data_IF_432130575094
#
_entry.id   IF_432130575094
#
_cell.length_a   1.000
_cell.length_b   1.000
_cell.length_c   1.000
_cell.angle_alpha   90.00
_cell.angle_beta   90.00
_cell.angle_gamma   90.00
#
_symmetry.space_group_name_H-M   'P 1'
#
loop_
_entity.id
_entity.type
_entity.pdbx_description
1 polymer ?
#
# COMPACT_ATOMS: atom_id res chain seq x y z
N UNK A 1 -7.59 0.13 -23.00
CA UNK A 1 -7.61 0.30 -21.98
C UNK A 1 -5.66 0.28 -21.82
N UNK A 2 -5.06 1.57 -21.15
CA UNK A 2 -3.84 1.27 -21.21
C UNK A 2 -3.11 1.49 -19.99
N UNK A 3 -2.42 0.06 -19.70
CA UNK A 3 -1.07 0.33 -18.24
C UNK A 3 -0.23 1.18 -18.20
N UNK A 4 0.34 1.69 -17.07
CA UNK A 4 1.68 2.33 -17.12
C UNK A 4 2.19 1.39 -15.94
N UNK A 5 3.70 0.83 -16.23
CA UNK A 5 4.44 0.56 -15.18
C UNK A 5 4.43 -1.61 -15.80
N UNK A 6 4.94 -2.06 -14.62
CA UNK A 6 5.09 -3.45 -14.89
C UNK A 6 3.36 -4.35 -14.82
N UNK A 7 3.14 -4.67 -15.35
CA UNK A 7 2.01 -5.83 -15.71
C UNK A 7 1.86 -7.09 -15.37
N UNK A 8 3.24 -7.67 -15.12
CA UNK A 8 3.37 -8.54 -14.75
C UNK A 8 2.44 -9.21 -12.77
N UNK A 9 2.75 -7.96 -12.05
CA UNK A 9 2.08 -7.49 -10.89
C UNK A 9 0.53 -7.90 -10.30
N UNK A 10 0.04 -8.32 -11.75
CA UNK A 10 -0.87 -8.19 -12.06
C UNK A 10 -1.47 -9.60 -12.08
N UNK A 11 -0.91 -10.43 -11.99
CA UNK A 11 -1.05 -12.28 -11.76
C UNK A 11 -0.46 -12.81 -10.15
N UNK A 12 -0.11 -11.78 -9.51
CA UNK A 12 0.30 -11.84 -7.87
C UNK A 12 -1.03 -12.15 -7.12
N UNK A 13 -0.48 -12.60 -6.16
CA UNK A 13 -1.66 -12.44 -5.18
C UNK A 13 -1.74 -10.86 -4.23
N UNK A 14 -2.73 -10.30 -3.98
CA UNK A 14 -2.91 -8.79 -4.03
C UNK A 14 -3.85 -8.87 -2.26
N UNK A 15 -3.30 -7.90 -1.67
CA UNK A 15 -3.92 -7.36 -0.80
C UNK A 15 -4.63 -6.05 -1.16
N UNK A 16 -6.02 -5.54 -0.57
CA UNK A 16 -6.42 -4.52 -0.31
C UNK A 16 -6.09 -3.81 0.37
N UNK A 17 -5.53 -2.29 0.73
CA UNK A 17 -5.22 -1.45 1.55
C UNK A 17 -6.25 -0.47 1.54
N UNK A 18 -6.83 0.08 3.01
CA UNK A 18 -7.60 0.64 2.43
C UNK A 18 -7.76 1.62 4.31
N UNK A 19 -7.70 3.09 3.83
CA UNK A 19 -7.60 3.76 4.92
C UNK A 19 -8.72 4.63 5.62
N UNK A 20 -9.27 5.15 6.34
CA UNK A 20 -9.99 6.56 6.95
C UNK A 20 -8.81 7.80 6.64
N UNK A 21 -9.60 8.63 6.02
CA UNK A 21 -8.49 9.76 6.39
C UNK A 21 -7.92 10.64 7.16
N UNK A 22 -8.77 9.74 8.65
CA UNK A 22 -8.18 10.52 9.67
C UNK A 22 -8.27 9.00 10.54
N UNK A 23 -7.35 8.83 11.11
CA UNK A 23 -6.72 7.64 12.03
C UNK A 23 -6.20 8.32 13.15
N UNK A 24 -6.25 7.80 14.56
CA UNK A 24 -4.95 7.98 15.42
C UNK A 24 -3.32 7.87 15.41
N UNK A 25 -2.44 8.81 16.16
CA UNK A 25 -0.74 8.31 15.67
C UNK A 25 -0.36 7.09 15.93
N UNK A 26 -1.06 6.47 16.79
CA UNK A 26 -0.53 4.99 17.28
C UNK A 26 -1.49 3.67 16.07
N UNK A 27 -2.16 4.39 15.06
CA UNK A 27 -2.46 3.11 14.08
C UNK A 27 -1.68 3.54 12.66
N UNK A 28 -1.51 5.06 12.55
CA UNK A 28 -0.45 5.30 11.56
C UNK A 28 1.22 4.69 11.87
N UNK A 29 1.95 4.44 13.00
CA UNK A 29 2.87 3.92 13.18
C UNK A 29 3.05 2.38 12.58
N UNK A 30 1.74 1.58 13.23
CA UNK A 30 1.10 0.35 12.90
C UNK A 30 1.12 0.04 11.49
N UNK A 31 0.22 1.09 11.08
CA UNK A 31 0.51 1.15 9.07
C UNK A 31 1.99 0.95 8.62
N UNK A 32 2.21 1.78 8.97
CA UNK A 32 3.96 1.65 8.47
C UNK A 32 4.60 0.60 8.64
N UNK A 33 4.95 0.02 9.96
CA UNK A 33 5.10 -1.13 10.24
C UNK A 33 5.15 -2.30 8.99
N UNK A 34 3.41 -2.05 8.64
CA UNK A 34 2.77 -3.46 8.34
C UNK A 34 3.02 -3.23 6.82
N UNK A 35 3.21 -1.84 6.09
CA UNK A 35 3.63 -1.72 5.27
C UNK A 35 5.17 -1.81 4.71
N UNK A 36 6.41 -1.64 5.36
CA UNK A 36 7.24 -2.59 5.22
C UNK A 36 7.50 -4.06 5.32
N UNK A 37 6.73 -4.71 5.96
CA UNK A 37 6.55 -5.71 6.58
C UNK A 37 5.70 -6.57 5.20
N UNK A 38 4.99 -5.69 4.17
CA UNK A 38 4.62 -6.31 3.01
C UNK A 38 5.50 -6.04 1.90
N UNK A 39 6.13 -5.27 1.61
CA UNK A 39 7.23 -5.13 0.82
C UNK A 39 8.61 -6.26 0.90
N UNK A 40 9.00 -6.52 2.31
CA UNK A 40 10.26 -7.15 2.78
C UNK A 40 9.61 -8.58 2.29
N UNK A 41 8.07 -9.15 2.52
CA UNK A 41 7.88 -10.07 1.36
C UNK A 41 7.00 -10.57 0.41
N UNK A 42 7.17 -9.21 -0.71
CA UNK A 42 7.29 -9.07 -1.70
C UNK A 42 5.71 -9.20 -1.90
N UNK A 43 4.65 -8.90 -0.84
CA UNK A 43 3.50 -8.83 -1.18
C UNK A 43 2.75 -7.87 -2.47
N UNK A 44 2.18 -7.64 -2.94
CA UNK A 44 1.35 -6.45 -3.85
C UNK A 44 0.27 -6.60 -2.93
N UNK A 45 0.64 -4.92 -3.22
CA UNK A 45 -0.62 -3.89 -2.73
C UNK A 45 -1.51 -3.57 -3.29
N UNK A 46 -2.58 -3.02 -3.48
CA UNK A 46 -3.54 -2.45 -4.29
C UNK A 46 -4.59 -1.29 -3.16
N UNK A 47 -4.34 0.04 -3.94
CA UNK A 47 -5.00 1.27 -2.83
C UNK A 47 -5.33 2.07 -3.95
N UNK A 48 -6.58 2.99 -3.55
CA UNK A 48 -6.62 3.80 -4.01
C UNK A 48 -5.91 5.27 -4.05
N UNK A 49 -4.87 5.65 -2.51
CA UNK A 49 -3.95 6.42 -3.13
C UNK A 49 -4.13 7.13 -2.57
N UNK A 50 -5.51 7.96 -2.09
CA UNK A 50 -6.09 9.12 -2.48
C UNK A 50 -5.83 9.73 -0.68
N UNK A 51 -5.87 9.17 0.17
CA UNK A 51 -5.36 9.81 1.62
C UNK A 51 -3.82 10.40 1.92
N UNK A 52 -3.50 11.18 3.02
CA UNK A 52 -2.24 11.10 2.94
C UNK A 52 -1.51 9.70 3.55
N UNK A 53 -1.52 9.00 4.34
CA UNK A 53 -1.54 8.06 4.92
C UNK A 53 -1.27 6.80 4.01
N UNK A 54 -2.57 6.78 2.71
CA UNK A 54 -2.09 5.74 1.62
C UNK A 54 -1.42 6.05 1.04
N UNK A 55 -1.01 7.62 0.78
CA UNK A 55 0.42 7.67 0.01
C UNK A 55 1.65 7.55 0.32
N UNK A 56 2.07 7.36 1.94
CA UNK A 56 2.90 7.55 2.69
C UNK A 56 3.32 5.69 2.64
N UNK A 57 2.23 4.73 2.92
CA UNK A 57 2.32 3.54 2.56
C UNK A 57 3.11 2.84 0.87
N UNK A 58 2.09 3.82 -0.34
CA UNK A 58 2.84 3.53 -1.63
C UNK A 58 4.22 3.71 -0.98
N UNK A 59 4.66 4.98 -0.67
CA UNK A 59 6.13 5.38 -0.80
C UNK A 59 6.62 4.17 -0.73
N UNK A 60 6.00 3.70 1.01
CA UNK A 60 6.91 2.65 1.47
C UNK A 60 7.10 1.24 0.97
N UNK A 61 6.01 1.22 -0.33
CA UNK A 61 5.88 -0.49 -0.69
C UNK A 61 7.06 -0.16 -1.78
N UNK A 62 7.63 0.97 -2.62
CA UNK A 62 7.88 1.24 -3.74
C UNK A 62 9.50 1.53 -3.45
#
# INVERSE_FOLDING_TARGET
MDYFGNKTILNQYKIGFLCSRKVPANIILKTYDWAIEQRDKEICVVSGFHSKIEKDVFDILV
#
